data_IF_599442809709
#
_entry.id   IF_599442809709
#
_cell.length_a   1.000
_cell.length_b   1.000
_cell.length_c   1.000
_cell.angle_alpha   90.00
_cell.angle_beta   90.00
_cell.angle_gamma   90.00
#
_symmetry.space_group_name_H-M   'P 1'
#
loop_
_entity.id
_entity.type
_entity.pdbx_description
1 polymer ?
#
# COMPACT_ATOMS: atom_id res chain seq x y z
N UNK A 1 -46.40 -13.38 1.08
CA UNK A 1 -46.00 -14.14 0.16
C UNK A 1 -44.62 -13.49 -0.29
N UNK A 2 -44.27 -12.24 -0.39
CA UNK A 2 -43.15 -11.53 -0.91
C UNK A 2 -41.96 -11.31 0.34
N UNK A 3 -42.07 -11.69 2.02
CA UNK A 3 -40.97 -11.76 2.18
C UNK A 3 -40.26 -12.82 2.16
N UNK A 4 -40.83 -14.09 2.33
CA UNK A 4 -40.25 -15.47 2.17
C UNK A 4 -39.10 -15.52 1.03
N UNK A 5 -39.78 -14.83 -0.17
CA UNK A 5 -38.94 -15.44 -1.20
C UNK A 5 -38.02 -14.07 -1.03
N UNK A 6 -37.91 -13.11 -0.15
CA UNK A 6 -36.39 -12.38 -0.08
C UNK A 6 -35.65 -12.58 0.50
N UNK A 7 -36.04 -13.25 1.84
CA UNK A 7 -34.99 -13.77 2.66
C UNK A 7 -34.42 -14.90 2.47
N UNK A 8 -34.87 -16.60 0.95
CA UNK A 8 -34.48 -16.79 0.47
C UNK A 8 -33.34 -16.79 -0.40
N UNK A 9 -34.03 -15.83 -1.22
CA UNK A 9 -32.91 -15.18 -1.83
C UNK A 9 -31.36 -14.50 -1.30
N UNK A 10 -31.91 -13.71 -0.44
CA UNK A 10 -31.04 -13.09 0.16
C UNK A 10 -29.88 -14.52 1.03
N UNK A 11 -30.16 -15.15 1.16
CA UNK A 11 -29.63 -15.90 2.00
C UNK A 11 -28.72 -16.67 0.54
N UNK A 12 -29.10 -17.26 0.08
CA UNK A 12 -28.98 -17.91 -1.87
C UNK A 12 -27.33 -16.59 -1.62
N UNK A 13 -27.74 -15.44 -2.01
CA UNK A 13 -26.89 -14.98 -2.13
C UNK A 13 -25.69 -14.88 -1.21
N UNK A 14 -25.84 -14.86 -0.18
CA UNK A 14 -25.39 -14.59 1.03
C UNK A 14 -24.13 -15.94 0.93
N UNK A 15 -25.31 -17.22 0.44
CA UNK A 15 -24.05 -18.52 0.25
C UNK A 15 -23.63 -18.30 -0.83
N UNK A 16 -23.52 -17.93 -1.66
CA UNK A 16 -23.13 -18.26 -3.12
C UNK A 16 -21.52 -17.25 -2.51
N UNK A 17 -22.15 -15.70 -2.26
CA UNK A 17 -20.70 -14.95 -2.09
C UNK A 17 -19.79 -15.96 -0.70
N UNK A 18 -20.43 -16.60 -0.09
CA UNK A 18 -19.22 -16.92 0.63
C UNK A 18 -18.74 -18.55 0.53
N UNK A 19 -19.42 -19.35 -0.13
CA UNK A 19 -18.24 -20.65 -1.22
C UNK A 19 -17.56 -19.55 -2.16
N UNK A 20 -17.84 -18.64 -3.00
CA UNK A 20 -16.99 -17.76 -3.82
C UNK A 20 -15.59 -17.12 -2.89
N UNK A 21 -16.04 -16.78 -1.73
CA UNK A 21 -14.85 -16.27 -0.90
C UNK A 21 -14.09 -17.45 -0.85
N UNK A 22 -14.51 -18.46 -0.27
CA UNK A 22 -14.19 -19.82 0.68
C UNK A 22 -13.24 -20.54 -0.92
N UNK A 23 -13.77 -20.38 -1.61
CA UNK A 23 -13.15 -21.46 -3.19
C UNK A 23 -12.04 -20.98 -3.12
N UNK A 24 -11.72 -19.43 -3.43
CA UNK A 24 -10.34 -19.15 -3.96
C UNK A 24 -9.07 -19.53 -2.98
N UNK A 25 -8.14 -20.08 -3.54
CA UNK A 25 -7.06 -20.74 -3.40
C UNK A 25 -6.02 -19.56 -2.47
N UNK A 26 -5.28 -19.46 -1.06
CA UNK A 26 -4.29 -18.93 -0.73
C UNK A 26 -3.39 -18.46 -1.90
N UNK A 27 -2.97 -19.29 -2.71
CA UNK A 27 -1.90 -19.06 -4.03
C UNK A 27 -2.77 -18.14 -5.23
N UNK A 28 -3.95 -17.81 -5.44
CA UNK A 28 -4.85 -17.26 -6.20
C UNK A 28 -4.93 -15.57 -5.54
N UNK A 29 -4.87 -15.75 -3.99
CA UNK A 29 -5.23 -14.12 -3.25
C UNK A 29 -3.78 -13.89 -3.03
N UNK A 30 -2.66 -14.53 -3.39
CA UNK A 30 -1.84 -13.88 -2.88
C UNK A 30 -0.84 -13.46 -4.63
N UNK A 31 -1.38 -14.12 -5.48
CA UNK A 31 -1.37 -13.56 -6.85
C UNK A 31 -1.17 -12.06 -6.97
N UNK A 32 -3.27 -11.86 -7.03
CA UNK A 32 -3.86 -10.90 -7.18
C UNK A 32 -2.70 -10.04 -5.95
N UNK A 33 -2.63 -9.85 -4.28
CA UNK A 33 -2.47 -9.14 -3.89
C UNK A 33 -0.47 -8.71 -4.56
N UNK A 34 -0.14 -9.32 -5.09
CA UNK A 34 1.11 -8.87 -5.55
C UNK A 34 0.92 -8.39 -6.97
N UNK A 35 0.03 -9.05 -8.14
CA UNK A 35 -0.21 -7.74 -8.69
C UNK A 35 -0.96 -6.25 -8.55
N UNK A 36 -1.86 -6.26 -7.58
CA UNK A 36 -1.90 -4.62 -6.68
C UNK A 36 -0.93 -4.24 -6.39
N UNK A 37 0.47 -4.88 -5.49
CA UNK A 37 1.55 -4.19 -5.33
C UNK A 37 2.45 -3.99 -6.20
N UNK A 38 2.47 -4.68 -7.09
CA UNK A 38 3.03 -3.81 -8.84
C UNK A 38 2.97 -2.93 -8.99
N UNK A 39 1.27 -2.93 -9.24
CA UNK A 39 0.37 -1.36 -10.11
C UNK A 39 1.20 -0.44 -8.85
N UNK A 40 0.66 -0.65 -7.22
CA UNK A 40 1.26 0.42 -6.63
C UNK A 40 2.03 0.79 -6.31
N UNK A 41 2.98 -0.17 -6.50
CA UNK A 41 4.75 0.73 -6.95
C UNK A 41 4.97 1.29 -8.16
N UNK A 42 4.43 0.79 -8.85
CA UNK A 42 4.61 1.22 -10.49
C UNK A 42 3.91 2.43 -10.32
N UNK A 43 3.10 2.74 -10.07
CA UNK A 43 1.93 4.25 -9.76
C UNK A 43 2.77 5.02 -8.83
N UNK A 44 3.00 4.50 -8.14
CA UNK A 44 4.20 5.32 -6.91
C UNK A 44 5.39 6.44 -7.73
N UNK A 45 5.80 5.12 -8.29
CA UNK A 45 7.23 5.93 -9.63
C UNK A 45 6.54 6.37 -10.50
N UNK A 46 6.05 5.88 -11.38
CA UNK A 46 5.05 7.15 -12.21
C UNK A 46 5.28 8.42 -11.49
N UNK A 47 3.85 8.39 -10.59
CA UNK A 47 3.50 10.05 -10.18
C UNK A 47 4.97 10.58 -9.25
N UNK A 48 6.21 9.96 -8.84
CA UNK A 48 7.36 10.35 -8.56
C UNK A 48 8.17 11.31 -9.53
N UNK A 49 8.18 9.99 -10.74
CA UNK A 49 8.51 10.75 -11.77
C UNK A 49 8.05 12.35 -12.85
N UNK A 50 6.10 12.71 -12.17
CA UNK A 50 5.54 13.51 -12.73
C UNK A 50 5.94 14.56 -12.01
N UNK A 51 6.14 14.61 -10.61
CA UNK A 51 6.69 15.59 -9.34
C UNK A 51 8.20 16.16 -10.37
N UNK A 52 9.01 15.35 -10.15
CA UNK A 52 10.12 15.79 -10.64
C UNK A 52 10.55 16.04 -11.90
N UNK A 53 9.37 16.28 -12.77
CA UNK A 53 9.80 17.04 -14.27
C UNK A 53 9.83 18.48 -14.42
N UNK A 54 9.03 18.99 -12.96
CA UNK A 54 9.24 20.44 -12.90
C UNK A 54 9.52 20.41 -11.49
N UNK A 55 10.49 19.54 -10.55
CA UNK A 55 10.92 19.86 -8.94
C UNK A 55 11.70 21.11 -9.18
N UNK A 56 11.74 22.19 -8.22
CA UNK A 56 13.09 22.81 -8.27
C UNK A 56 14.25 22.25 -7.28
N UNK A 57 15.41 23.01 -8.32
CA UNK A 57 16.73 22.66 -7.51
C UNK A 57 16.60 22.70 -6.16
N UNK A 58 16.06 23.97 -5.77
CA UNK A 58 16.37 24.50 -4.13
C UNK A 58 15.22 23.41 -3.20
N UNK A 59 13.88 22.60 -3.57
CA UNK A 59 13.31 22.29 -3.01
C UNK A 59 14.17 20.46 -3.32
N UNK A 60 15.17 20.37 -3.90
CA UNK A 60 15.62 18.81 -3.36
C UNK A 60 16.88 19.28 -2.28
N UNK A 61 17.31 20.54 -2.42
CA UNK A 61 18.01 20.69 -1.39
C UNK A 61 17.42 20.47 0.14
N UNK A 62 15.91 21.38 0.12
CA UNK A 62 15.21 21.23 1.32
C UNK A 62 14.28 20.30 1.97
N UNK A 63 14.58 18.88 1.27
CA UNK A 63 14.01 17.86 1.10
C UNK A 63 14.34 17.33 2.36
N UNK A 64 13.66 17.10 3.56
CA UNK A 64 14.01 16.05 4.15
C UNK A 64 14.40 14.82 4.06
N UNK A 65 15.50 14.15 5.61
CA UNK A 65 16.12 13.08 4.80
C UNK A 65 15.28 12.17 4.95
N UNK A 66 15.34 10.80 4.19
CA UNK A 66 14.52 9.21 4.10
C UNK A 66 14.49 8.92 5.60
N UNK A 67 15.62 9.25 6.41
CA UNK A 67 15.48 8.49 7.56
C UNK A 67 14.14 9.02 8.30
N UNK A 68 13.53 10.85 7.71
CA UNK A 68 12.78 11.40 8.55
C UNK A 68 11.32 10.50 8.04
N UNK A 69 10.93 9.80 7.78
CA UNK A 69 9.68 9.01 7.17
C UNK A 69 9.49 8.57 8.22
N UNK A 70 7.55 8.65 8.74
CA UNK A 70 7.13 7.90 10.06
C UNK A 70 7.30 6.40 9.69
N UNK A 71 7.35 6.23 8.95
CA UNK A 71 7.96 4.25 9.23
C UNK A 71 8.88 4.18 8.72
N UNK A 72 9.94 5.03 9.25
CA UNK A 72 11.76 4.36 9.30
C UNK A 72 12.00 3.95 10.25
N UNK A 73 11.16 4.19 11.73
CA UNK A 73 11.17 3.30 12.90
C UNK A 73 11.16 2.18 12.66
N UNK A 74 10.18 1.20 11.61
CA UNK A 74 9.82 0.03 11.39
C UNK A 74 11.25 -0.60 10.57
N UNK A 75 11.51 -2.09 11.49
CA UNK A 75 12.85 -2.74 11.57
C UNK A 75 12.27 -3.86 10.51
N UNK A 76 12.58 -3.30 8.90
CA UNK A 76 12.11 -3.80 8.11
C UNK A 76 13.45 -4.31 7.31
N UNK A 77 13.40 -5.44 6.53
CA UNK A 77 14.12 -6.06 6.00
C UNK A 77 14.60 -5.05 4.58
N UNK A 78 15.59 -4.33 4.31
CA UNK A 78 16.33 -3.76 3.62
C UNK A 78 16.45 -3.99 2.07
N UNK A 79 16.38 -5.69 1.71
CA UNK A 79 17.10 -6.06 1.28
C UNK A 79 16.89 -7.41 0.65
N UNK A 80 16.39 -7.93 -0.51
CA UNK A 80 15.95 -9.03 -1.13
C UNK A 80 15.97 -10.58 -0.12
N UNK A 81 17.41 -10.33 0.39
CA UNK A 81 17.89 -11.66 1.07
C UNK A 81 17.88 -11.70 2.50
N UNK A 82 17.06 -10.27 2.95
CA UNK A 82 16.75 -10.68 4.08
C UNK A 82 15.45 -10.73 4.53
N UNK A 83 14.70 -10.32 3.51
CA UNK A 83 13.06 -10.89 3.26
C UNK A 83 12.70 -11.62 2.86
N UNK A 84 13.69 -12.99 2.50
CA UNK A 84 13.55 -14.12 2.41
C UNK A 84 13.91 -15.08 3.56
N UNK A 85 14.16 -14.49 4.58
CA UNK A 85 14.54 -14.72 6.09
C UNK A 85 13.66 -14.91 6.77
N UNK A 86 12.70 -14.35 6.88
CA UNK A 86 11.45 -13.83 7.42
C UNK A 86 10.47 -14.68 7.34
N UNK A 87 9.55 -15.20 8.75
CA UNK A 87 8.36 -15.88 8.21
C UNK A 87 7.04 -15.42 7.85
N UNK A 88 6.47 -16.08 7.05
CA UNK A 88 5.61 -16.11 6.32
C UNK A 88 4.16 -15.11 6.95
N UNK A 89 4.29 -14.88 8.21
CA UNK A 89 3.38 -14.64 8.85
C UNK A 89 3.61 -13.02 9.71
N UNK A 90 4.38 -13.25 10.10
CA UNK A 90 6.28 -11.79 9.77
C UNK A 90 6.15 -10.96 9.05
N UNK A 91 6.19 -11.45 7.67
CA UNK A 91 6.41 -10.91 6.61
C UNK A 91 4.92 -10.13 6.00
N UNK A 92 4.07 -10.76 6.25
CA UNK A 92 2.87 -10.33 5.78
C UNK A 92 1.95 -9.19 6.88
N UNK A 93 2.71 -9.35 8.18
CA UNK A 93 2.05 -8.93 9.47
C UNK A 93 2.88 -7.29 9.36
N UNK A 94 4.39 -7.39 8.32
CA UNK A 94 4.97 -5.89 8.11
C UNK A 94 3.89 -5.59 6.77
N UNK A 95 3.78 -5.98 6.09
CA UNK A 95 3.15 -5.38 4.55
C UNK A 95 2.15 -4.77 5.34
N UNK A 96 0.78 -5.56 5.85
CA UNK A 96 -0.16 -5.23 6.57
C UNK A 96 0.18 -3.17 7.54
N UNK A 97 1.22 -3.77 8.15
CA UNK A 97 1.73 -2.74 9.20
C UNK A 97 1.86 -1.05 8.04
N UNK A 98 2.73 -1.56 7.13
CA UNK A 98 2.79 -0.32 6.38
C UNK A 98 1.66 0.53 5.44
N UNK A 99 0.65 -0.62 5.22
CA UNK A 99 -0.60 -0.27 4.33
C UNK A 99 -1.51 0.48 5.30
N UNK A 100 -1.57 -0.17 6.76
CA UNK A 100 -2.05 0.94 7.70
C UNK A 100 -1.33 2.57 8.00
N UNK A 101 0.14 2.52 8.26
CA UNK A 101 0.57 3.39 8.31
C UNK A 101 0.18 4.40 6.68
N UNK A 102 -0.28 3.90 5.91
CA UNK A 102 -0.31 4.97 4.95
C UNK A 102 -1.27 5.70 4.60
N UNK A 103 -3.08 5.01 5.34
CA UNK A 103 -3.76 5.02 4.93
C UNK A 103 -3.93 7.06 5.59
N UNK A 104 -3.64 7.99 6.36
CA UNK A 104 -3.80 9.43 6.76
C UNK A 104 -3.28 9.78 5.56
N UNK A 105 -1.54 9.35 5.09
CA UNK A 105 -0.72 10.43 5.23
C UNK A 105 -1.04 10.30 2.90
N UNK A 106 -1.86 8.82 2.68
CA UNK A 106 -2.70 9.35 1.29
C UNK A 106 -3.64 10.37 1.48
N UNK A 107 -3.89 9.81 2.29
CA UNK A 107 -5.25 10.95 2.24
C UNK A 107 -5.44 12.39 2.62
N UNK A 108 -4.08 12.68 2.83
CA UNK A 108 -3.66 14.17 3.29
C UNK A 108 -3.11 14.32 1.72
N UNK A 109 -2.28 13.57 1.28
CA UNK A 109 -1.63 13.85 -0.56
C UNK A 109 -2.85 14.12 -0.84
N UNK A 110 -3.74 13.26 -1.04
CA UNK A 110 -5.41 13.14 -2.52
C UNK A 110 -5.71 14.85 -1.76
N UNK A 111 -6.04 15.21 -0.54
CA UNK A 111 -6.65 16.01 -0.49
C UNK A 111 -5.82 17.85 -1.08
N UNK A 112 -4.43 17.37 -0.89
CA UNK A 112 -3.60 18.86 -1.34
C UNK A 112 -3.22 18.83 -2.84
N UNK A 113 -3.25 17.66 -3.56
CA UNK A 113 -2.23 17.40 -4.69
C UNK A 113 -3.21 18.31 -5.90
N UNK A 114 -4.18 18.99 -5.43
CA UNK A 114 -5.25 19.72 -6.56
C UNK A 114 -4.90 20.92 -6.09
N UNK A 115 -4.22 21.67 -5.38
CA UNK A 115 -3.30 23.24 -5.25
C UNK A 115 -2.13 23.11 -5.40
N UNK A 116 -1.55 21.74 -5.79
CA UNK A 116 0.05 22.07 -5.91
C UNK A 116 0.31 23.16 -6.68
N UNK A 117 1.17 23.94 -6.59
CA UNK A 117 2.13 24.85 -6.65
C UNK A 117 3.09 24.14 -8.40
N UNK A 118 2.47 23.27 -9.19
CA UNK A 118 2.87 22.29 -10.58
C UNK A 118 2.10 22.08 -11.69
N UNK A 119 2.80 22.26 -12.98
CA UNK A 119 2.66 22.40 -14.29
C UNK A 119 1.96 21.24 -14.38
N UNK A 120 2.08 20.22 -14.01
CA UNK A 120 1.16 18.63 -13.99
C UNK A 120 0.35 18.36 -13.15
N UNK A 121 -0.19 19.33 -12.26
CA UNK A 121 -1.31 18.97 -10.87
C UNK A 121 -2.28 18.18 -11.11
N UNK A 122 -3.22 18.29 -12.18
CA UNK A 122 -4.45 17.41 -12.58
C UNK A 122 -4.03 16.18 -12.77
N UNK A 123 -2.34 15.37 -13.34
CA UNK A 123 -1.98 14.74 -13.61
C UNK A 123 -1.53 13.97 -12.22
N UNK A 124 -0.85 15.04 -11.18
CA UNK A 124 -0.73 14.35 -10.19
C UNK A 124 -2.24 13.81 -8.96
N UNK A 125 -2.70 14.89 -9.61
CA UNK A 125 -3.91 14.32 -8.05
C UNK A 125 -4.70 13.65 -8.43
N UNK A 126 -4.97 13.53 -10.01
CA UNK A 126 -6.18 11.75 -9.86
C UNK A 126 -4.74 10.64 -9.59
N UNK A 127 -3.53 10.59 -10.49
CA UNK A 127 -2.72 9.41 -9.58
C UNK A 127 -2.61 9.12 -8.35
N UNK A 128 -2.43 10.46 -7.82
CA UNK A 128 -2.56 10.29 -5.80
C UNK A 128 -3.91 10.04 -5.13
N UNK A 129 -4.98 10.12 -6.22
CA UNK A 129 -6.56 9.81 -5.90
C UNK A 129 -6.55 8.35 -5.97
N UNK A 130 -5.92 7.70 -7.30
CA UNK A 130 -5.89 6.17 -7.21
C UNK A 130 -4.91 5.53 -6.72
N UNK A 131 -3.74 5.76 -5.89
CA UNK A 131 -2.37 5.94 -5.18
C UNK A 131 -3.71 4.89 -3.79
N UNK A 132 -4.56 5.87 -4.11
CA UNK A 132 -5.53 6.08 -2.23
C UNK A 132 -6.09 5.11 -2.21
N UNK A 133 -6.61 4.97 -3.94
CA UNK A 133 -7.50 3.78 -3.86
C UNK A 133 -7.10 2.19 -4.01
N UNK A 134 -5.96 2.29 -4.63
CA UNK A 134 -5.33 1.00 -4.52
C UNK A 134 -4.52 0.46 -3.24
N UNK A 135 -4.18 1.44 -2.64
CA UNK A 135 -3.67 0.85 -1.06
C UNK A 135 -4.79 0.06 -0.31
N UNK A 136 -5.93 1.16 -0.32
CA UNK A 136 -7.30 0.34 0.58
C UNK A 136 -7.74 -1.05 -0.22
N UNK A 137 -7.65 -1.17 -1.24
CA UNK A 137 -8.36 -2.02 -2.31
C UNK A 137 -7.09 -3.46 -1.77
N UNK A 138 -5.84 -2.95 -1.53
CA UNK A 138 -4.35 -3.78 -1.80
C UNK A 138 -4.89 -4.71 -0.04
N UNK A 139 -5.50 -3.21 1.21
CA UNK A 139 -5.44 -3.69 2.48
C UNK A 139 -6.41 -5.01 2.86
N UNK A 140 -7.79 -4.51 2.01
CA UNK A 140 -8.63 -5.36 1.82
C UNK A 140 -8.30 -6.62 1.46
N UNK A 141 -7.53 -7.14 0.43
CA UNK A 141 -6.97 -8.38 -0.21
C UNK A 141 -6.17 -9.09 0.77
N UNK A 142 -5.66 -8.12 1.65
CA UNK A 142 -4.50 -9.02 2.79
C UNK A 142 -5.28 -9.58 3.89
N UNK A 143 -6.30 -8.63 4.24
CA UNK A 143 -7.13 -9.10 5.13
C UNK A 143 -7.75 -10.31 5.03
N UNK A 144 -7.92 -10.70 3.61
CA UNK A 144 -8.69 -11.97 3.13
C UNK A 144 -7.49 -12.87 3.35
N UNK A 145 -5.95 -12.77 2.76
CA UNK A 145 -4.61 -13.19 2.96
C UNK A 145 -4.86 -13.59 4.38
N UNK A 146 -4.66 -12.94 5.21
CA UNK A 146 -4.56 -12.93 6.34
C UNK A 146 -5.75 -14.14 7.11
N UNK A 147 -6.76 -13.81 6.86
CA UNK A 147 -8.01 -14.75 7.51
C UNK A 147 -7.53 -16.49 6.91
N UNK A 148 -7.21 -16.43 5.73
CA UNK A 148 -7.34 -17.65 4.98
C UNK A 148 -5.97 -18.37 5.43
N UNK A 149 -4.68 -17.99 5.80
CA UNK A 149 -3.17 -18.54 6.23
C UNK A 149 -3.56 -18.74 8.31
N UNK A 150 -4.93 -18.49 8.68
CA UNK A 150 -5.15 -18.32 9.90
C UNK A 150 -4.13 -18.35 10.69
N UNK A 151 -3.64 -17.57 10.65
CA UNK A 151 -2.22 -16.41 11.69
C UNK A 151 -3.19 -16.44 12.73
N UNK A 152 -2.70 -16.59 14.00
CA UNK A 152 -3.19 -15.64 14.95
C UNK A 152 -2.73 -14.36 15.33
N UNK A 153 -1.43 -14.50 14.62
CA UNK A 153 -0.60 -13.20 15.00
C UNK A 153 -0.96 -12.05 14.27
N UNK A 154 -1.74 -11.37 14.96
CA UNK A 154 -2.47 -9.84 14.76
C UNK A 154 -1.00 -8.39 15.09
N UNK A 155 0.09 -8.87 15.05
CA UNK A 155 1.47 -8.28 15.21
C UNK A 155 1.15 -7.22 14.86
N UNK A 156 0.14 -6.50 14.49
CA UNK A 156 0.62 -5.09 13.72
C UNK A 156 1.31 -3.94 13.96
N UNK A 157 2.29 -3.31 13.80
CA UNK A 157 3.04 -2.54 14.13
C UNK A 157 2.51 -0.76 14.26
N UNK A 158 2.08 -0.46 15.19
CA UNK A 158 1.30 0.69 15.33
C UNK A 158 2.46 2.05 14.92
N UNK A 159 2.20 2.99 13.39
CA UNK A 159 3.41 3.31 13.15
C UNK A 159 2.48 5.30 12.99
N UNK A 160 2.43 6.05 13.79
CA UNK A 160 1.25 6.89 13.99
C UNK A 160 1.85 7.57 12.61
N UNK A 161 1.23 8.70 12.04
CA UNK A 161 1.44 10.00 11.52
C UNK A 161 0.89 11.40 12.28
N UNK A 162 1.44 12.07 12.41
CA UNK A 162 0.74 13.35 13.14
C UNK A 162 0.82 14.60 12.22
N UNK A 163 0.87 14.25 11.29
CA UNK A 163 1.03 15.97 10.34
C UNK A 163 -0.28 16.06 9.46
N UNK A 164 -0.88 17.10 10.02
CA UNK A 164 -2.21 17.43 9.09
C UNK A 164 -2.22 18.48 7.92
N UNK A 165 -0.91 19.04 7.58
CA UNK A 165 -0.53 20.30 6.50
C UNK A 165 0.93 19.74 6.01
N UNK A 166 0.79 20.20 4.78
CA UNK A 166 2.03 19.76 3.91
C UNK A 166 3.05 21.67 4.11
N UNK A 167 2.27 22.27 4.58
CA UNK A 167 2.80 23.85 4.95
C UNK A 167 1.75 24.51 4.85
N UNK A 168 2.40 26.35 4.75
CA UNK A 168 1.45 27.36 4.14
C UNK A 168 1.99 27.88 3.08
N UNK A 169 3.37 28.01 2.90
CA UNK A 169 3.42 28.16 1.42
C UNK A 169 3.90 27.23 0.26
N UNK A 170 3.65 27.83 -0.63
CA UNK A 170 3.75 26.62 -2.02
C UNK A 170 4.85 25.89 -2.25
N UNK A 171 5.82 26.54 -1.94
CA UNK A 171 6.98 26.03 -1.77
C UNK A 171 7.37 24.66 -0.54
N UNK A 172 7.60 24.86 0.23
CA UNK A 172 7.63 24.47 1.78
C UNK A 172 6.34 22.96 1.16
N UNK A 173 4.18 23.40 0.58
CA UNK A 173 3.89 21.99 0.50
C UNK A 173 4.13 21.36 -0.60
N UNK A 174 4.66 21.72 -1.63
CA UNK A 174 5.50 20.95 -2.82
C UNK A 174 6.68 20.28 -2.65
N UNK A 175 7.17 20.46 -1.32
CA UNK A 175 8.53 20.24 -0.98
C UNK A 175 8.00 18.91 -0.30
N UNK A 176 7.51 18.92 0.70
CA UNK A 176 6.93 17.88 1.87
C UNK A 176 5.77 16.91 0.89
N UNK A 177 5.03 17.42 -0.12
CA UNK A 177 4.43 16.69 -0.95
C UNK A 177 5.27 15.60 -1.33
N UNK A 178 6.28 16.30 -2.33
CA UNK A 178 7.47 14.89 -2.69
C UNK A 178 8.08 14.15 -1.97
N UNK A 179 8.27 14.81 -0.72
CA UNK A 179 8.79 13.97 0.77
C UNK A 179 8.27 12.71 1.18
N UNK A 180 7.05 13.11 1.19
CA UNK A 180 5.78 11.92 2.08
C UNK A 180 5.78 10.80 0.64
N UNK A 181 5.73 11.32 -0.51
CA UNK A 181 5.76 10.38 -1.83
C UNK A 181 7.12 9.64 -1.91
N UNK A 182 7.76 10.00 -1.74
CA UNK A 182 9.31 9.74 -1.65
C UNK A 182 9.47 8.62 -0.61
N UNK A 183 8.93 8.93 0.42
CA UNK A 183 8.61 7.79 1.36
C UNK A 183 7.74 6.46 1.21
N UNK A 184 6.53 6.84 0.35
CA UNK A 184 5.48 5.78 0.42
C UNK A 184 6.36 5.03 -0.92
N UNK A 185 7.10 6.08 -1.79
CA UNK A 185 7.85 4.98 -3.09
C UNK A 185 8.48 4.11 -2.25
N UNK A 186 9.38 4.18 -1.66
CA UNK A 186 10.04 3.09 -0.78
C UNK A 186 9.16 1.90 -0.27
N UNK A 187 8.21 2.62 0.54
CA UNK A 187 7.31 1.79 1.41
C UNK A 187 6.87 0.67 0.36
N UNK A 188 6.38 1.46 -0.90
CA UNK A 188 5.22 0.42 -1.82
C UNK A 188 6.22 -0.59 -2.43
N UNK A 189 7.42 -0.17 -2.22
CA UNK A 189 8.35 -1.53 -2.84
C UNK A 189 8.82 -2.37 -2.00
N UNK A 190 8.83 -2.19 -1.02
CA UNK A 190 8.70 -3.17 0.23
C UNK A 190 8.11 -3.90 0.59
N UNK A 191 6.51 -3.43 -0.10
CA UNK A 191 4.96 -4.38 0.26
C UNK A 191 5.05 -4.82 -0.79
N UNK A 192 5.51 -4.42 -2.08
CA UNK A 192 5.63 -5.39 -3.24
C UNK A 192 6.57 -6.33 -3.25
N UNK A 193 7.79 -6.52 -2.46
CA UNK A 193 9.04 -7.11 -2.86
C UNK A 193 8.47 -7.97 -1.43
N UNK A 194 7.71 -7.90 -0.38
CA UNK A 194 7.14 -9.30 0.65
C UNK A 194 6.00 -9.65 -0.18
N UNK A 195 5.06 -9.35 -0.83
CA UNK A 195 4.19 -9.83 -1.94
C UNK A 195 4.53 -11.03 -2.72
N UNK A 196 5.77 -10.55 -3.38
CA UNK A 196 6.61 -11.30 -4.11
C UNK A 196 6.78 -12.50 -3.49
N UNK A 197 7.76 -12.38 -2.28
CA UNK A 197 8.15 -13.36 -1.61
C UNK A 197 6.96 -14.62 -0.97
N UNK A 198 6.35 -13.57 -0.40
CA UNK A 198 5.03 -14.61 -0.08
C UNK A 198 4.12 -15.53 -0.99
N UNK A 199 3.71 -14.94 -1.88
CA UNK A 199 3.48 -15.37 -3.47
C UNK A 199 4.34 -16.80 -4.23
N UNK A 200 6.18 -16.33 -4.06
CA UNK A 200 6.46 -17.09 -4.63
C UNK A 200 6.65 -18.64 -3.36
N UNK A 201 6.73 -18.50 -2.08
CA UNK A 201 6.53 -19.63 -1.15
C UNK A 201 5.08 -20.24 -0.97
N UNK A 202 3.96 -19.70 -1.58
CA UNK A 202 2.98 -20.42 -1.06
C UNK A 202 2.77 -21.33 -2.72
N UNK A 203 3.31 -20.88 -3.97
CA UNK A 203 3.63 -21.78 -5.25
C UNK A 203 4.39 -22.76 -4.80
N UNK A 204 5.06 -23.08 -3.73
CA UNK A 204 6.04 -24.18 -3.14
C UNK A 204 6.86 -23.89 -3.99
N UNK A 205 7.42 -22.26 -5.05
CA UNK A 205 8.49 -22.73 -5.28
C UNK A 205 9.75 -22.45 -4.81
N UNK A 206 11.33 -22.80 -4.89
CA UNK A 206 12.05 -23.26 -4.08
C UNK A 206 12.59 -22.28 -3.71
N UNK A 207 13.31 -22.18 -2.03
CA UNK A 207 13.15 -20.48 -1.55
C UNK A 207 14.35 -19.76 -2.82
N UNK A 208 15.60 -20.43 -3.26
CA UNK A 208 16.52 -20.11 -3.92
C UNK A 208 16.16 -19.69 -5.47
N UNK A 209 14.83 -19.94 -5.87
CA UNK A 209 14.00 -19.35 -7.23
C UNK A 209 13.16 -18.29 -6.74
N UNK A 210 12.74 -18.02 -5.65
CA UNK A 210 12.31 -16.75 -5.11
C UNK A 210 13.42 -15.42 -5.25
#
# INVERSE_FOLDING_TARGET
>A
MTQGSRLYFAVTVLMCAFVSINGVGLNDLLERASQLSDKLHSLSTSLTNDLDSHFPPVGRVMMPRPSMCHTSSLQIPNDKDQALKIPEDELLSLARSLLLAWSDPLALLSSEASSLAHPERNTIDSKTKELQDNINSLGAGLEHVFQKMGSSSDNLSSLPFYTSSLGQDKTSRLVNFHFLLSCFRRDSHKIDSFLKVLRCRAAKKRPEMC
#
